data_IF_287704281330
#
_entry.id   IF_287704281330
#
_cell.length_a   1.000
_cell.length_b   1.000
_cell.length_c   1.000
_cell.angle_alpha   90.00
_cell.angle_beta   90.00
_cell.angle_gamma   90.00
#
_symmetry.space_group_name_H-M   'P 1'
#
loop_
_entity.id
_entity.type
_entity.pdbx_description
1 polymer ?
#
# COMPACT_ATOMS: atom_id res chain seq x y z
N UNK A 1 37.04 -11.50 -12.39
CA UNK A 1 35.74 -11.54 -12.29
C UNK A 1 35.30 -10.70 -10.87
N UNK A 2 33.95 -10.12 -11.42
CA UNK A 2 33.14 -9.45 -10.25
C UNK A 2 32.50 -10.64 -9.79
N UNK A 3 32.66 -11.11 -8.52
CA UNK A 3 31.83 -12.10 -8.20
C UNK A 3 30.27 -11.16 -7.86
N UNK A 4 29.74 -11.94 -8.54
CA UNK A 4 27.96 -11.64 -8.20
C UNK A 4 27.40 -11.65 -7.23
N UNK A 5 27.40 -10.86 -5.57
CA UNK A 5 27.15 -11.09 -4.61
C UNK A 5 25.30 -11.77 -4.91
N UNK A 6 25.41 -12.81 -4.09
CA UNK A 6 23.45 -13.06 -4.18
C UNK A 6 22.76 -12.64 -3.47
N UNK A 7 21.73 -11.84 -4.30
CA UNK A 7 21.46 -11.53 -3.40
C UNK A 7 20.16 -11.98 -2.26
N UNK A 8 20.48 -11.66 -0.48
CA UNK A 8 19.94 -12.24 0.00
C UNK A 8 18.10 -12.09 -0.42
N UNK A 9 18.06 -13.12 0.13
CA UNK A 9 16.40 -13.44 0.10
C UNK A 9 15.86 -13.78 1.18
N UNK A 10 14.58 -12.86 1.70
CA UNK A 10 14.18 -13.02 3.19
C UNK A 10 12.95 -13.50 2.60
N UNK A 11 12.42 -14.50 3.94
CA UNK A 11 11.08 -15.74 3.62
C UNK A 11 9.88 -14.37 4.24
N UNK A 12 8.72 -14.13 3.69
CA UNK A 12 7.70 -13.87 4.67
C UNK A 12 6.91 -14.45 5.31
N UNK A 13 5.79 -13.89 6.56
CA UNK A 13 5.60 -15.13 7.10
C UNK A 13 4.65 -15.98 6.51
N UNK A 14 4.41 -16.32 5.19
CA UNK A 14 3.72 -17.51 4.72
C UNK A 14 4.61 -17.92 4.09
N UNK A 15 6.37 -18.10 3.67
CA UNK A 15 7.54 -18.86 3.63
C UNK A 15 7.56 -18.68 2.30
N UNK A 16 7.20 -17.50 1.40
CA UNK A 16 7.09 -16.68 0.15
C UNK A 16 8.81 -16.18 0.03
N UNK A 17 9.77 -17.05 -0.29
CA UNK A 17 10.79 -16.04 -0.61
C UNK A 17 10.94 -14.70 -1.51
N UNK A 18 11.16 -13.54 -0.96
CA UNK A 18 11.46 -12.33 -1.21
C UNK A 18 12.74 -11.48 -1.16
N UNK A 19 13.01 -10.79 -2.41
CA UNK A 19 14.81 -10.56 -2.65
C UNK A 19 14.82 -9.24 -1.82
N UNK A 20 15.74 -9.10 -1.15
CA UNK A 20 16.00 -8.29 0.10
C UNK A 20 16.32 -7.02 -1.24
N UNK A 21 15.74 -5.92 -1.38
CA UNK A 21 16.04 -4.65 -1.86
C UNK A 21 15.26 -3.60 -2.14
N UNK A 22 15.78 -2.38 -2.58
CA UNK A 22 15.05 -1.33 -2.80
C UNK A 22 13.68 -1.30 -3.73
N UNK A 23 13.66 -2.26 -4.79
CA UNK A 23 12.41 -3.20 -5.35
C UNK A 23 11.41 -3.52 -4.47
N UNK A 24 11.73 -4.32 -3.51
CA UNK A 24 10.49 -5.28 -2.68
C UNK A 24 10.68 -4.38 -1.13
N UNK A 25 11.11 -2.38 -1.07
CA UNK A 25 11.22 -2.26 0.25
C UNK A 25 9.96 -1.55 0.65
N UNK A 26 9.38 -1.27 1.66
CA UNK A 26 8.26 -0.33 2.03
C UNK A 26 8.42 1.36 1.53
N UNK A 27 9.28 1.56 1.98
CA UNK A 27 9.96 2.98 1.87
C UNK A 27 9.76 2.96 0.07
N UNK A 28 9.70 2.27 -0.70
CA UNK A 28 9.86 2.06 -2.39
C UNK A 28 8.92 3.61 -2.80
N UNK A 29 9.46 4.22 -3.68
CA UNK A 29 8.66 5.35 -4.01
C UNK A 29 9.02 5.80 -6.03
N UNK A 30 8.42 6.26 -6.41
CA UNK A 30 8.69 6.89 -7.90
C UNK A 30 7.94 8.76 -7.73
N UNK A 31 9.17 9.68 -7.71
CA UNK A 31 9.10 11.05 -8.14
C UNK A 31 8.34 11.28 -9.40
N UNK A 32 8.21 12.86 -9.48
CA UNK A 32 7.24 13.11 -10.93
C UNK A 32 7.79 12.81 -11.81
N UNK A 33 9.00 12.76 -12.21
CA UNK A 33 9.53 11.94 -13.45
C UNK A 33 10.11 10.26 -13.44
N UNK A 34 9.14 9.65 -13.11
CA UNK A 34 9.03 8.27 -12.96
C UNK A 34 10.14 7.23 -12.48
N UNK A 35 11.36 7.88 -11.94
CA UNK A 35 12.33 7.79 -11.61
C UNK A 35 12.15 7.16 -9.68
N UNK A 36 12.91 5.84 -9.46
CA UNK A 36 12.99 4.95 -8.52
C UNK A 36 13.02 6.27 -7.29
N UNK A 37 12.49 6.58 -6.40
CA UNK A 37 13.45 7.02 -4.84
C UNK A 37 13.14 6.57 -3.96
N UNK A 38 13.54 6.83 -2.83
CA UNK A 38 13.57 6.33 -1.37
C UNK A 38 12.76 7.30 -0.80
N UNK A 39 11.47 7.03 0.09
CA UNK A 39 10.48 7.54 0.19
C UNK A 39 11.21 8.34 1.59
N UNK A 40 11.77 7.49 2.23
CA UNK A 40 12.29 8.35 3.79
C UNK A 40 13.36 8.86 3.27
N UNK A 41 14.57 8.90 2.80
CA UNK A 41 15.02 9.61 2.26
C UNK A 41 15.33 10.48 1.13
N UNK A 42 14.50 10.72 0.00
CA UNK A 42 14.38 11.38 -1.12
C UNK A 42 15.24 11.17 -2.18
N UNK A 43 16.32 10.15 -1.81
CA UNK A 43 17.12 9.88 -2.64
C UNK A 43 16.86 9.26 -3.76
N UNK A 44 17.60 9.51 -5.02
CA UNK A 44 17.12 8.23 -6.13
C UNK A 44 18.02 6.53 -5.83
N UNK A 45 17.12 6.16 -6.17
CA UNK A 45 17.88 4.49 -5.96
C UNK A 45 17.63 3.15 -7.29
N UNK A 46 18.69 2.49 -7.27
CA UNK A 46 18.28 1.28 -8.13
C UNK A 46 17.56 0.33 -7.57
N UNK A 47 16.53 -0.46 -8.57
CA UNK A 47 16.05 -1.31 -7.59
C UNK A 47 16.36 -2.69 -6.97
N UNK A 48 17.77 -2.59 -7.54
CA UNK A 48 18.58 -4.00 -6.68
C UNK A 48 19.59 -3.82 -5.79
N UNK A 49 19.15 -1.94 -5.40
CA UNK A 49 19.89 -1.86 -4.24
C UNK A 49 19.71 -2.18 -2.93
N UNK A 50 20.52 -1.75 -1.91
CA UNK A 50 19.49 -2.25 -0.35
C UNK A 50 20.96 -1.31 0.24
N UNK A 51 19.70 -0.91 1.49
CA UNK A 51 19.79 0.12 2.90
C UNK A 51 20.12 -0.72 3.99
N UNK A 52 20.55 -0.42 5.03
CA UNK A 52 20.26 -1.14 6.84
C UNK A 52 18.64 -0.34 7.02
N UNK A 53 17.91 0.44 6.60
CA UNK A 53 17.08 1.09 6.84
C UNK A 53 15.54 0.23 6.29
N UNK A 54 16.45 -1.01 5.58
CA UNK A 54 15.42 -1.96 4.24
C UNK A 54 14.14 -2.69 5.52
N UNK A 55 12.61 -2.37 4.68
CA UNK A 55 12.02 -3.44 5.14
C UNK A 55 11.14 -3.66 4.22
N UNK A 56 10.35 -4.56 4.65
CA UNK A 56 9.47 -5.43 2.83
C UNK A 56 8.35 -4.76 2.86
N UNK A 57 8.12 -4.68 1.76
CA UNK A 57 6.54 -3.69 1.78
C UNK A 57 5.47 -4.57 1.56
N UNK A 58 4.24 -3.93 2.34
CA UNK A 58 2.88 -4.77 3.28
C UNK A 58 2.64 -5.82 2.08
N UNK A 59 2.71 -5.31 0.67
CA UNK A 59 1.96 -6.35 0.39
C UNK A 59 2.93 -7.75 0.01
N UNK A 60 4.11 -7.28 0.25
CA UNK A 60 5.00 -8.58 -0.37
C UNK A 60 5.07 -9.58 1.34
N UNK A 61 4.89 -8.74 2.50
CA UNK A 61 4.68 -9.12 3.82
C UNK A 61 3.65 -10.09 4.43
N UNK A 62 2.99 -9.85 3.29
CA UNK A 62 1.07 -10.49 3.07
C UNK A 62 1.01 -11.69 1.97
N UNK A 63 2.07 -11.57 0.79
CA UNK A 63 2.15 -12.45 -0.51
C UNK A 63 1.72 -14.10 -0.11
N UNK A 64 0.87 -14.34 -0.73
CA UNK A 64 0.97 -16.19 -0.16
C UNK A 64 -0.28 -15.97 1.01
N UNK A 65 -0.89 -14.83 1.57
CA UNK A 65 -2.00 -15.19 2.71
C UNK A 65 -3.31 -15.87 1.42
N UNK A 66 -3.59 -17.05 1.93
CA UNK A 66 -4.60 -18.21 1.05
C UNK A 66 -6.03 -17.31 0.63
N UNK A 67 -6.54 -16.06 1.75
CA UNK A 67 -7.67 -15.90 1.52
C UNK A 67 -8.12 -13.97 1.43
N UNK A 68 -8.38 -13.71 0.48
CA UNK A 68 -8.07 -12.06 0.48
C UNK A 68 -8.30 -10.81 2.08
N UNK A 69 -7.91 -10.22 1.83
CA UNK A 69 -8.12 -9.62 3.11
C UNK A 69 -9.36 -9.02 3.57
N UNK A 70 -9.94 -9.68 4.65
CA UNK A 70 -10.96 -9.27 5.22
C UNK A 70 -11.17 -7.82 5.43
N UNK A 71 -11.80 -7.19 4.84
CA UNK A 71 -12.37 -6.04 5.26
C UNK A 71 -13.07 -5.62 6.35
N UNK A 72 -12.53 -4.44 6.97
CA UNK A 72 -13.20 -4.33 8.40
C UNK A 72 -14.77 -3.39 8.23
N UNK A 73 -15.37 -4.20 8.95
CA UNK A 73 -16.73 -3.78 9.27
C UNK A 73 -16.86 -2.11 9.16
N UNK A 74 -16.22 -1.77 9.74
CA UNK A 74 -16.37 -0.32 9.78
C UNK A 74 -16.02 0.44 8.52
N UNK A 75 -14.78 0.01 7.94
CA UNK A 75 -14.50 0.30 6.57
C UNK A 75 -15.92 0.56 5.43
N UNK A 76 -16.45 -0.54 5.48
CA UNK A 76 -18.00 -1.01 5.08
C UNK A 76 -19.31 0.03 4.89
N UNK A 77 -19.31 0.04 6.50
CA UNK A 77 -20.39 1.42 7.01
C UNK A 77 -19.87 2.52 6.90
N UNK A 78 -18.34 2.89 6.94
CA UNK A 78 -17.75 4.71 6.54
C UNK A 78 -18.43 4.41 5.08
N UNK A 79 -18.10 3.67 3.97
CA UNK A 79 -18.33 3.76 2.41
C UNK A 79 -19.71 3.69 2.36
N UNK A 80 -20.56 3.24 3.11
CA UNK A 80 -21.84 3.13 3.18
C UNK A 80 -22.75 4.75 3.43
N UNK A 81 -21.82 5.16 4.31
CA UNK A 81 -22.66 6.07 4.87
C UNK A 81 -22.32 7.44 4.14
N UNK A 82 -21.12 7.52 3.02
CA UNK A 82 -20.75 8.08 2.13
C UNK A 82 -21.46 8.31 1.06
N UNK A 83 -21.86 7.16 0.44
CA UNK A 83 -22.69 6.91 -0.62
C UNK A 83 -24.32 7.42 -0.48
N UNK A 84 -24.49 6.68 0.73
CA UNK A 84 -25.93 7.43 0.90
C UNK A 84 -26.01 9.28 1.38
N UNK A 85 -24.65 9.35 1.59
CA UNK A 85 -25.08 11.17 1.53
C UNK A 85 -25.27 11.62 0.53
N UNK A 86 -24.25 11.15 -0.05
CA UNK A 86 -24.30 11.46 -2.20
C UNK A 86 -25.40 11.63 -2.74
N UNK A 87 -26.58 10.18 -2.53
CA UNK A 87 -27.78 10.23 -2.87
C UNK A 87 -28.40 10.80 -2.46
N UNK A 88 -28.46 11.02 -0.99
CA UNK A 88 -29.27 12.32 -0.29
C UNK A 88 -28.95 13.55 -0.80
N UNK A 89 -28.27 13.95 -1.52
CA UNK A 89 -27.94 15.31 -1.76
C UNK A 89 -28.55 15.30 -3.00
N UNK A 90 -28.05 14.34 -4.16
CA UNK A 90 -28.48 14.52 -5.41
C UNK A 90 -29.79 13.97 -5.47
N UNK A 91 -30.90 13.61 -4.73
CA UNK A 91 -32.26 13.62 -4.57
C UNK A 91 -32.51 14.87 -4.46
N UNK A 92 -31.97 15.83 -3.61
CA UNK A 92 -32.25 17.51 -3.27
C UNK A 92 -31.44 18.32 -4.38
N UNK A 93 -31.78 17.51 -5.30
CA UNK A 93 -31.26 18.31 -6.51
C UNK A 93 -29.61 19.42 -6.91
N UNK A 94 -28.71 19.08 -5.28
CA UNK A 94 -27.28 19.70 -5.79
C UNK A 94 -26.27 18.96 -6.53
N UNK A 95 -25.57 19.79 -6.85
CA UNK A 95 -24.89 19.34 -7.87
C UNK A 95 -23.69 19.35 -7.27
N UNK A 96 -23.12 17.76 -7.04
CA UNK A 96 -21.94 17.19 -6.56
C UNK A 96 -21.14 16.16 -7.62
N UNK A 97 -19.80 16.17 -6.88
CA UNK A 97 -19.07 15.28 -7.96
C UNK A 97 -18.81 14.32 -6.88
N UNK A 98 -19.20 12.76 -7.02
CA UNK A 98 -19.20 11.66 -6.20
C UNK A 98 -17.81 11.67 -5.53
N UNK A 99 -16.89 10.90 -3.93
CA UNK A 99 -16.04 11.02 -3.99
C UNK A 99 -15.40 9.27 -4.71
N UNK A 100 -14.42 9.48 -5.11
CA UNK A 100 -13.93 8.03 -5.17
C UNK A 100 -13.44 6.86 -4.11
N UNK A 101 -13.76 5.61 -4.79
CA UNK A 101 -13.61 4.65 -3.83
C UNK A 101 -12.18 5.08 -3.47
N UNK A 102 -10.89 5.34 -4.32
CA UNK A 102 -9.67 5.65 -3.45
C UNK A 102 -9.61 6.91 -2.59
N UNK A 103 -10.37 7.64 -2.15
CA UNK A 103 -10.11 9.03 -1.80
C UNK A 103 -10.82 8.66 -0.01
N UNK A 104 -11.96 8.06 -0.84
CA UNK A 104 -12.99 7.19 0.86
C UNK A 104 -11.68 6.19 1.38
N UNK A 105 -11.34 5.14 0.77
CA UNK A 105 -10.31 4.26 1.38
C UNK A 105 -9.04 5.07 1.97
N UNK A 106 -8.43 6.47 1.39
CA UNK A 106 -7.45 6.96 1.85
C UNK A 106 -7.73 7.76 3.15
N UNK A 107 -9.00 8.39 3.65
CA UNK A 107 -9.64 8.99 4.50
C UNK A 107 -10.24 8.31 5.76
N UNK A 108 -10.27 7.03 5.17
CA UNK A 108 -10.41 5.71 6.52
C UNK A 108 -8.99 5.52 7.36
N UNK A 109 -8.34 5.13 6.24
CA UNK A 109 -6.94 4.55 6.45
C UNK A 109 -6.16 5.47 7.15
N UNK A 110 -6.26 6.86 7.13
CA UNK A 110 -5.86 8.12 7.99
C UNK A 110 -6.24 8.23 8.91
N UNK A 111 -7.52 8.33 9.24
CA UNK A 111 -8.36 7.57 10.84
C UNK A 111 -8.36 6.64 11.51
N UNK A 112 -8.11 5.34 11.10
CA UNK A 112 -8.41 4.54 11.61
C UNK A 112 -7.38 3.75 11.26
N UNK A 113 -6.33 3.75 10.47
CA UNK A 113 -5.52 2.83 9.89
C UNK A 113 -5.99 1.70 9.40
N UNK A 114 -5.37 0.65 8.59
CA UNK A 114 -5.72 -0.33 7.76
C UNK A 114 -7.19 -0.48 8.04
N UNK A 115 -7.55 -0.63 6.81
CA UNK A 115 -9.06 -1.08 5.92
C UNK A 115 -9.53 -2.42 6.00
N UNK A 116 -8.45 -3.03 6.69
CA UNK A 116 -8.41 -4.77 6.84
C UNK A 116 -8.11 -5.41 8.44
N UNK A 117 -8.70 -5.63 8.39
CA UNK A 117 -8.38 -7.08 10.08
C UNK A 117 -7.12 -7.71 9.25
N UNK A 118 -5.97 -7.23 10.38
CA UNK A 118 -5.01 -7.39 10.30
C UNK A 118 -4.35 -8.67 11.59
N UNK A 119 -4.42 -10.14 11.15
CA UNK A 119 -4.25 -11.21 12.33
C UNK A 119 -2.90 -10.91 12.67
#
# INVERSE_FOLDING_TARGET
>A
MKKKRASEMIANDYGIKVKKCCGSCHNRGFDDQEQRCCLLTGKHVRGNAVCDDWSMSDGLKILGCQRGKVQRREYQLSLMEVRTSELNAIAKGKEMEPASVESIRRDFELKHGSRYLLH
#
